data_IF_111985463676
#
_entry.id   IF_111985463676
#
_cell.length_a   1.000
_cell.length_b   1.000
_cell.length_c   1.000
_cell.angle_alpha   90.00
_cell.angle_beta   90.00
_cell.angle_gamma   90.00
#
_symmetry.space_group_name_H-M   'P 1'
#
loop_
_entity.id
_entity.type
_entity.pdbx_description
1 polymer ?
#
# COMPACT_ATOMS: atom_id res chain seq x y z
N UNK A 1 25.32 22.17 -1.84
CA UNK A 1 23.85 22.79 -0.94
C UNK A 1 24.31 23.00 -0.20
N UNK A 2 24.11 24.53 0.03
CA UNK A 2 24.46 25.64 1.17
C UNK A 2 23.44 25.93 2.42
N UNK A 3 22.50 25.22 2.19
CA UNK A 3 20.95 25.30 3.05
C UNK A 3 20.46 23.39 3.55
N UNK A 4 21.91 22.42 3.61
CA UNK A 4 21.65 21.44 4.27
C UNK A 4 20.63 21.23 5.70
N UNK A 5 21.21 21.82 6.37
CA UNK A 5 20.59 21.85 7.58
C UNK A 5 19.36 22.39 8.21
N UNK A 6 18.56 22.43 7.18
CA UNK A 6 16.81 22.84 7.16
C UNK A 6 16.51 21.44 6.54
N UNK A 7 16.88 20.86 5.69
CA UNK A 7 16.92 19.39 5.38
C UNK A 7 17.20 18.20 6.09
N UNK A 8 18.14 18.81 7.05
CA UNK A 8 19.05 18.04 8.32
C UNK A 8 18.14 17.94 9.24
N UNK A 9 17.37 19.41 9.79
CA UNK A 9 16.29 19.34 11.12
C UNK A 9 15.02 18.35 10.82
N UNK A 10 14.55 18.08 9.64
CA UNK A 10 13.45 17.01 8.62
C UNK A 10 13.96 15.81 9.50
N UNK A 11 14.87 15.69 9.38
CA UNK A 11 15.59 14.16 9.02
C UNK A 11 15.71 14.09 10.79
N UNK A 12 16.26 14.78 12.01
CA UNK A 12 16.47 14.48 12.90
C UNK A 12 14.95 14.53 13.58
N UNK A 13 14.07 15.57 12.95
CA UNK A 13 12.16 15.29 13.69
C UNK A 13 12.32 13.97 13.22
N UNK A 14 12.17 13.09 11.94
CA UNK A 14 11.76 12.17 11.15
C UNK A 14 11.75 10.66 12.35
N UNK A 15 14.25 11.16 12.55
CA UNK A 15 14.22 9.67 13.34
C UNK A 15 13.60 9.87 15.10
N UNK A 16 13.44 11.04 15.55
CA UNK A 16 12.89 11.35 17.10
C UNK A 16 11.38 10.95 17.05
N UNK A 17 10.62 11.33 16.06
CA UNK A 17 9.50 11.58 15.97
C UNK A 17 8.14 10.12 15.04
N UNK A 18 8.83 9.43 14.51
CA UNK A 18 8.54 9.04 13.02
C UNK A 18 8.69 7.12 13.11
N UNK A 19 10.03 6.71 13.92
CA UNK A 19 10.32 5.76 13.83
C UNK A 19 9.17 4.78 14.60
N UNK A 20 8.34 4.92 16.14
CA UNK A 20 7.88 4.06 16.68
C UNK A 20 6.20 3.88 16.09
N UNK A 21 5.83 5.16 15.10
CA UNK A 21 4.96 4.78 14.75
C UNK A 21 4.61 3.91 13.28
N UNK A 22 5.73 3.30 12.87
CA UNK A 22 6.22 2.52 11.66
C UNK A 22 4.83 1.03 12.01
N UNK A 23 4.98 0.87 13.08
CA UNK A 23 4.30 0.23 13.61
C UNK A 23 2.30 -0.46 13.24
N UNK A 24 1.94 1.13 12.92
CA UNK A 24 0.83 1.50 12.20
C UNK A 24 0.69 1.55 10.50
N UNK A 25 1.64 1.49 10.47
CA UNK A 25 2.07 1.20 9.20
C UNK A 25 1.90 -0.11 8.49
N UNK A 26 2.67 -1.35 9.39
CA UNK A 26 2.49 -2.55 9.73
C UNK A 26 1.18 -3.11 9.59
N UNK A 27 0.43 -2.60 10.46
CA UNK A 27 -1.11 -3.10 11.18
C UNK A 27 -1.73 -2.74 9.60
N UNK A 28 -1.53 -1.91 9.25
CA UNK A 28 -3.00 -1.42 7.61
C UNK A 28 -2.42 -2.29 6.58
N UNK A 29 -1.17 -2.44 6.71
CA UNK A 29 -0.53 -3.76 5.69
C UNK A 29 -0.95 -5.16 5.92
N UNK A 30 -0.83 -5.22 7.18
CA UNK A 30 -1.46 -6.71 7.85
C UNK A 30 -2.96 -6.96 7.25
N UNK A 31 -3.63 -5.93 7.70
CA UNK A 31 -5.27 -5.70 7.13
C UNK A 31 -5.39 -5.68 6.24
N UNK A 32 -4.34 -5.08 4.80
CA UNK A 32 -4.55 -5.48 3.12
C UNK A 32 -4.58 -6.58 3.19
N UNK A 33 -3.37 -7.09 3.31
CA UNK A 33 -3.11 -8.88 3.24
C UNK A 33 -4.18 -9.69 3.77
N UNK A 34 -5.34 -9.21 4.19
CA UNK A 34 -6.14 -10.46 4.92
C UNK A 34 -7.26 -10.26 3.96
N UNK A 35 -7.03 -8.79 3.75
CA UNK A 35 -8.58 -8.29 2.76
C UNK A 35 -8.11 -8.75 1.36
N UNK A 36 -7.18 -8.51 0.88
CA UNK A 36 -6.42 -9.26 -0.32
C UNK A 36 -6.79 -10.91 -0.65
N UNK A 37 -6.24 -11.26 0.27
CA UNK A 37 -6.30 -13.07 0.54
C UNK A 37 -8.01 -13.40 0.28
N UNK A 38 -8.99 -12.81 0.58
CA UNK A 38 -10.17 -12.74 0.53
C UNK A 38 -10.89 -12.64 -0.87
N UNK A 39 -10.31 -11.84 -1.94
CA UNK A 39 -10.85 -11.59 -2.56
C UNK A 39 -10.44 -12.21 -3.84
N UNK A 40 -11.55 -12.78 -4.79
CA UNK A 40 -11.26 -13.74 -5.58
C UNK A 40 -10.33 -13.57 -6.94
N UNK A 41 -10.15 -12.37 -7.16
CA UNK A 41 -9.11 -11.76 -8.17
C UNK A 41 -7.57 -11.85 -8.18
N UNK A 42 -7.83 -12.00 -6.59
CA UNK A 42 -6.06 -12.07 -6.17
C UNK A 42 -5.81 -13.89 -6.14
N UNK A 43 -4.76 -14.45 -7.11
CA UNK A 43 -4.37 -15.27 -6.57
C UNK A 43 -3.18 -15.68 -5.49
N UNK A 44 -2.38 -15.12 -4.99
CA UNK A 44 -1.73 -14.90 -3.90
C UNK A 44 -1.16 -13.29 -3.24
N UNK A 45 -1.26 -13.87 -2.35
CA UNK A 45 -0.56 -12.49 -1.27
C UNK A 45 0.88 -12.82 -0.92
N UNK A 46 1.96 -12.24 -0.83
CA UNK A 46 3.12 -12.40 -0.75
C UNK A 46 3.00 -12.29 0.92
N UNK A 47 3.70 -12.86 2.47
CA UNK A 47 3.99 -12.87 3.64
C UNK A 47 3.74 -11.05 4.39
N UNK A 48 3.33 -10.70 4.69
CA UNK A 48 3.58 -8.98 4.83
C UNK A 48 3.87 -8.93 6.41
N UNK A 49 5.24 -8.38 6.46
CA UNK A 49 5.81 -7.99 7.60
C UNK A 49 6.01 -6.77 8.01
N UNK A 50 5.97 -6.09 6.73
CA UNK A 50 6.36 -4.52 7.08
C UNK A 50 5.20 -3.91 6.43
N UNK A 51 5.66 -2.56 5.85
CA UNK A 51 4.50 -1.57 5.09
C UNK A 51 3.83 -1.70 3.50
N UNK A 52 4.94 -2.77 3.06
CA UNK A 52 4.74 -3.22 1.67
C UNK A 52 3.73 -4.56 1.43
N UNK A 53 2.78 -4.46 0.65
CA UNK A 53 1.80 -5.67 0.03
C UNK A 53 2.09 -6.10 -1.04
N UNK A 54 2.48 -6.94 -1.42
CA UNK A 54 2.52 -7.42 -2.79
C UNK A 54 1.77 -8.53 -2.75
N UNK A 55 0.68 -9.05 -4.29
CA UNK A 55 0.34 -9.83 -4.48
C UNK A 55 -0.12 -10.35 -6.13
N UNK A 56 -0.47 -11.07 -6.53
CA UNK A 56 -0.77 -11.44 -7.47
C UNK A 56 -2.03 -11.77 -8.19
N UNK A 57 -2.11 -11.00 -9.16
CA UNK A 57 -3.62 -11.07 -9.82
C UNK A 57 -3.88 -12.65 -10.66
N UNK A 58 -5.09 -13.07 -10.51
CA UNK A 58 -5.26 -13.74 -11.15
C UNK A 58 -4.57 -13.93 -12.34
N UNK A 59 -5.03 -15.24 -13.73
CA UNK A 59 -4.49 -15.14 -14.67
C UNK A 59 -4.90 -14.58 -15.89
N UNK A 60 -6.49 -14.54 -15.76
CA UNK A 60 -7.54 -13.58 -16.47
C UNK A 60 -7.78 -11.83 -16.31
N UNK A 61 -6.70 -11.74 -15.49
CA UNK A 61 -6.78 -10.34 -15.12
C UNK A 61 -5.58 -9.31 -15.40
N UNK A 62 -5.69 -8.49 -16.08
CA UNK A 62 -4.06 -7.37 -16.95
C UNK A 62 -3.89 -6.45 -15.66
N UNK A 63 -2.59 -6.48 -15.26
CA UNK A 63 -2.50 -5.80 -14.12
C UNK A 63 -2.61 -4.03 -14.48
N UNK A 64 -2.45 -3.97 -15.76
CA UNK A 64 -2.84 -2.38 -16.24
C UNK A 64 -4.11 -2.03 -16.29
N UNK A 65 -5.06 -3.31 -16.70
CA UNK A 65 -6.26 -2.75 -16.88
C UNK A 65 -6.81 -2.32 -15.19
N UNK A 66 -6.18 -3.76 -14.39
CA UNK A 66 -6.62 -3.28 -13.07
C UNK A 66 -5.97 -2.02 -12.33
N UNK A 67 -5.36 -1.43 -12.58
CA UNK A 67 -4.58 -0.54 -12.18
C UNK A 67 -5.12 0.78 -12.77
N UNK A 68 -5.66 0.93 -13.82
CA UNK A 68 -6.50 1.98 -13.91
C UNK A 68 -7.78 1.95 -13.25
N UNK A 69 -8.54 0.33 -13.49
CA UNK A 69 -9.97 0.60 -12.48
C UNK A 69 -10.06 0.87 -11.04
N UNK A 70 -8.44 0.45 -10.58
CA UNK A 70 -8.15 1.14 -9.31
C UNK A 70 -8.12 2.82 -9.13
N UNK A 71 -7.39 3.24 -10.25
CA UNK A 71 -7.35 5.09 -10.09
C UNK A 71 -8.03 5.35 -10.44
N UNK A 72 -9.31 5.33 -11.27
CA UNK A 72 -10.62 5.86 -11.17
C UNK A 72 -11.36 6.09 -10.35
N UNK A 73 -11.39 5.07 -9.36
CA UNK A 73 -11.89 4.98 -8.12
C UNK A 73 -11.15 5.24 -7.36
N UNK A 74 -9.91 6.26 -7.21
CA UNK A 74 -9.04 6.94 -6.59
C UNK A 74 -8.39 5.86 -5.62
N UNK A 75 -7.92 4.77 -6.12
CA UNK A 75 -7.08 4.09 -5.17
C UNK A 75 -5.75 3.87 -6.37
N UNK A 76 -4.62 4.36 -5.48
CA UNK A 76 -3.22 4.62 -6.42
C UNK A 76 -2.68 3.12 -5.79
N UNK A 77 -1.64 2.41 -6.84
CA UNK A 77 -1.21 1.46 -6.74
C UNK A 77 0.02 1.26 -7.92
N UNK A 78 1.16 0.57 -7.71
CA UNK A 78 2.08 0.41 -8.28
C UNK A 78 2.20 -1.11 -9.38
N UNK A 79 2.77 -1.35 -10.37
CA UNK A 79 3.29 -2.62 -10.60
C UNK A 79 3.91 -2.73 -10.54
N UNK A 80 4.50 -4.31 -10.21
CA UNK A 80 6.04 -4.55 -10.33
C UNK A 80 6.31 -6.01 -11.27
N UNK A 81 5.38 -6.20 -11.98
CA UNK A 81 5.22 -7.06 -13.25
C UNK A 81 3.92 -7.25 -13.92
N UNK A 82 3.99 -8.26 -15.13
CA UNK A 82 2.44 -8.48 -15.80
C UNK A 82 1.38 -8.15 -14.68
N UNK A 83 1.41 -9.36 -13.59
CA UNK A 83 -0.21 -9.20 -12.85
C UNK A 83 0.30 -8.83 -11.63
N UNK A 84 1.71 -8.53 -10.93
CA UNK A 84 2.19 -8.22 -9.59
C UNK A 84 1.63 -7.38 -9.28
N UNK A 85 1.25 -7.13 -8.25
CA UNK A 85 0.56 -5.51 -8.17
C UNK A 85 1.24 -5.37 -6.15
N UNK A 86 1.74 -3.91 -6.05
CA UNK A 86 2.49 -3.52 -4.89
C UNK A 86 1.06 -2.41 -4.69
N UNK A 87 0.94 -2.84 -3.08
CA UNK A 87 0.62 -1.20 -1.99
C UNK A 87 1.90 -1.29 -1.08
N UNK A 88 1.64 0.61 -0.71
CA UNK A 88 2.45 0.89 0.14
C UNK A 88 1.99 1.94 1.02
N UNK A 89 1.69 1.08 2.43
CA UNK A 89 1.54 2.28 3.78
C UNK A 89 2.34 2.97 4.13
N UNK A 90 2.07 4.34 4.71
CA UNK A 90 2.89 5.25 4.78
C UNK A 90 1.96 6.32 6.04
N UNK A 91 3.15 7.41 6.56
CA UNK A 91 2.45 8.02 7.33
C UNK A 91 1.40 8.55 7.13
N UNK A 92 0.60 9.21 5.56
CA UNK A 92 -0.23 10.15 5.07
C UNK A 92 -1.71 8.97 5.00
N UNK A 93 -1.42 7.44 4.46
CA UNK A 93 -2.54 6.33 4.43
C UNK A 93 -3.15 6.34 6.11
N UNK A 94 -4.37 6.75 6.11
CA UNK A 94 -5.17 6.84 7.44
C UNK A 94 -6.17 5.37 7.49
N UNK A 95 -6.66 5.23 8.73
CA UNK A 95 -7.52 4.22 8.83
C UNK A 95 -9.00 4.32 8.27
N UNK A 96 -9.27 5.54 7.59
CA UNK A 96 -10.31 6.05 6.83
C UNK A 96 -10.12 5.30 5.54
N UNK A 97 -8.82 5.83 4.99
CA UNK A 97 -8.33 5.17 3.88
C UNK A 97 -7.88 3.81 3.68
N UNK A 98 -7.87 3.13 4.74
CA UNK A 98 -7.93 1.49 4.91
C UNK A 98 -9.28 1.26 4.01
N UNK A 99 -10.09 1.81 5.19
CA UNK A 99 -11.50 1.21 5.04
C UNK A 99 -12.29 1.67 3.48
N UNK A 100 -11.99 2.85 3.20
CA UNK A 100 -11.92 2.84 1.87
C UNK A 100 -11.63 2.24 0.69
N UNK A 101 -10.36 2.19 0.72
CA UNK A 101 -9.75 0.69 -0.01
C UNK A 101 -10.14 -0.54 0.25
N UNK A 102 -11.02 -0.90 1.22
CA UNK A 102 -11.54 -2.55 1.23
C UNK A 102 -12.81 -2.14 0.82
N UNK A 103 -13.73 -1.57 1.09
CA UNK A 103 -14.87 -1.08 -0.14
C UNK A 103 -14.97 -0.65 -1.19
N UNK A 104 -13.78 -0.25 -1.80
CA UNK A 104 -13.29 -0.18 -3.35
C UNK A 104 -12.82 -1.78 -3.69
N UNK A 105 -11.93 -2.42 -3.22
CA UNK A 105 -11.67 -3.69 -3.13
C UNK A 105 -12.59 -4.65 -3.76
N UNK A 106 -13.34 -4.80 -2.18
CA UNK A 106 -14.53 -5.42 -2.56
C UNK A 106 -15.85 -5.67 -2.96
N UNK A 107 -15.47 -4.28 -4.24
CA UNK A 107 -16.55 -3.88 -5.36
C UNK A 107 -16.11 -4.13 -6.65
N UNK A 108 -14.85 -4.58 -7.08
CA UNK A 108 -14.60 -4.81 -7.78
C UNK A 108 -14.79 -6.41 -8.29
#
# INVERSE_FOLDING_TARGET
MRQAGFLAAAGIFALENNISRLKYDHRRAKELERILSSLSFVENVLPVETNIVIFTLADSIDGKDFLQKLKSKGLLASSMGKREIRFVTHLDFTDSMLEDAAKILKSL
#
